data_IF_833382948952
#
_entry.id   IF_833382948952
#
_cell.length_a   1.000
_cell.length_b   1.000
_cell.length_c   1.000
_cell.angle_alpha   90.00
_cell.angle_beta   90.00
_cell.angle_gamma   90.00
#
_symmetry.space_group_name_H-M   'P 1'
#
loop_
_entity.id
_entity.type
_entity.pdbx_description
1 polymer ?
#
# COMPACT_ATOMS: atom_id res chain seq x y z
N UNK A 1 17.09 -28.13 0.63
CA UNK A 1 15.88 -28.78 1.85
C UNK A 1 15.65 -27.61 2.68
N UNK A 2 14.33 -27.57 2.16
CA UNK A 2 13.61 -26.19 3.44
C UNK A 2 13.29 -26.66 4.75
N UNK A 3 14.36 -25.95 5.54
CA UNK A 3 14.12 -26.17 6.91
C UNK A 3 12.55 -25.84 7.04
N UNK A 4 12.11 -26.76 7.99
CA UNK A 4 10.89 -26.22 8.11
C UNK A 4 10.68 -26.19 9.78
N UNK A 5 10.38 -25.01 9.99
CA UNK A 5 10.53 -24.45 11.76
C UNK A 5 9.33 -24.29 12.12
N UNK A 6 9.24 -24.45 13.19
CA UNK A 6 7.42 -24.00 14.04
C UNK A 6 7.06 -23.17 13.91
N UNK A 7 7.77 -22.11 14.01
CA UNK A 7 7.40 -20.35 14.44
C UNK A 7 7.22 -19.92 13.12
N UNK A 8 8.22 -19.65 11.92
CA UNK A 8 8.08 -19.13 10.97
C UNK A 8 6.89 -19.60 9.76
N UNK A 9 6.87 -21.24 9.64
CA UNK A 9 6.49 -22.19 8.15
C UNK A 9 5.24 -22.81 9.08
N UNK A 10 5.26 -23.15 10.37
CA UNK A 10 4.23 -24.23 10.47
C UNK A 10 4.52 -25.21 10.49
N UNK A 11 5.84 -25.86 9.98
CA UNK A 11 6.28 -26.78 10.10
C UNK A 11 6.19 -27.29 7.97
N UNK A 12 6.14 -26.22 7.55
CA UNK A 12 5.94 -26.45 6.12
C UNK A 12 4.70 -25.80 5.39
N UNK A 13 3.61 -25.67 6.47
CA UNK A 13 1.88 -25.64 6.43
C UNK A 13 1.78 -24.50 5.57
N UNK A 14 2.62 -23.35 6.04
CA UNK A 14 2.36 -21.50 5.85
C UNK A 14 3.32 -21.67 4.36
N UNK A 15 3.97 -22.62 3.71
CA UNK A 15 4.43 -22.33 2.61
C UNK A 15 3.93 -21.93 0.94
N UNK A 16 2.30 -22.51 1.50
CA UNK A 16 1.84 -22.46 0.35
C UNK A 16 1.56 -20.54 -0.03
N UNK A 17 1.21 -19.97 1.24
CA UNK A 17 0.76 -18.56 1.24
C UNK A 17 1.95 -17.52 0.17
N UNK A 18 0.99 -17.15 -1.16
CA UNK A 18 1.24 -16.74 -1.99
C UNK A 18 2.05 -15.69 -1.52
N UNK A 19 3.54 -15.57 -2.67
CA UNK A 19 4.30 -14.43 -2.49
C UNK A 19 5.16 -14.13 -3.66
N UNK A 20 4.35 -13.36 -4.66
CA UNK A 20 5.47 -12.81 -5.73
C UNK A 20 6.68 -12.73 -5.12
N UNK A 21 7.65 -12.45 -6.30
CA UNK A 21 8.81 -12.03 -6.33
C UNK A 21 9.06 -11.11 -5.92
N UNK A 22 10.15 -10.67 -4.91
CA UNK A 22 10.28 -9.08 -4.91
C UNK A 22 11.00 -8.40 -6.28
N UNK A 23 11.08 -7.23 -6.92
CA UNK A 23 11.41 -6.64 -7.88
C UNK A 23 13.25 -6.77 -7.50
N UNK A 24 13.61 -7.13 -9.02
CA UNK A 24 15.16 -6.72 -8.58
C UNK A 24 15.65 -5.87 -8.35
N UNK A 25 15.21 -4.65 -9.02
CA UNK A 25 16.01 -3.58 -8.86
C UNK A 25 15.61 -2.97 -7.72
N UNK A 26 14.34 -3.23 -6.85
CA UNK A 26 14.65 -3.03 -5.70
C UNK A 26 14.72 -3.38 -4.76
N UNK A 27 15.85 -4.62 -5.06
CA UNK A 27 16.19 -5.48 -4.30
C UNK A 27 17.90 -5.44 -4.60
N UNK A 28 18.23 -4.92 -5.50
CA UNK A 28 19.63 -3.87 -5.67
C UNK A 28 19.94 -2.98 -5.04
N UNK A 29 18.90 -1.95 -5.11
CA UNK A 29 18.79 -0.65 -4.18
C UNK A 29 18.87 -1.09 -2.94
N UNK A 30 18.48 -2.29 -2.15
CA UNK A 30 18.42 -2.17 -0.86
C UNK A 30 19.59 -3.39 -0.42
N UNK A 31 20.56 -4.30 -1.35
CA UNK A 31 21.46 -5.18 -1.24
C UNK A 31 22.73 -4.75 -1.85
N UNK A 32 22.83 -3.70 -2.80
CA UNK A 32 24.53 -3.55 -3.36
C UNK A 32 24.84 -2.37 -2.84
N UNK A 33 26.23 -1.71 -2.56
CA UNK A 33 26.94 -1.08 -2.30
C UNK A 33 27.33 0.72 -2.94
N UNK A 34 26.18 0.56 -4.20
CA UNK A 34 26.39 1.75 -5.37
C UNK A 34 25.93 3.38 -4.38
N UNK A 35 25.89 4.06 -5.16
CA UNK A 35 25.68 5.64 -4.85
C UNK A 35 24.16 5.84 -4.84
N UNK A 36 23.69 5.31 -5.41
CA UNK A 36 21.86 4.81 -5.40
C UNK A 36 21.42 3.93 -4.86
N UNK A 37 22.23 3.07 -4.35
CA UNK A 37 21.46 1.92 -3.21
C UNK A 37 21.83 2.77 -1.25
N UNK A 38 23.16 3.37 -1.58
CA UNK A 38 23.38 3.98 -0.25
C UNK A 38 21.92 5.48 -0.27
N UNK A 39 21.87 6.24 -1.15
CA UNK A 39 21.03 7.20 -1.16
C UNK A 39 19.37 6.23 -0.97
N UNK A 40 19.02 5.11 -1.60
CA UNK A 40 17.88 4.89 -1.43
C UNK A 40 17.87 4.94 0.37
N UNK A 41 18.43 3.49 0.09
CA UNK A 41 18.55 2.84 2.17
C UNK A 41 18.74 4.17 2.87
N UNK A 42 19.41 5.13 2.74
CA UNK A 42 19.44 6.38 3.39
C UNK A 42 18.08 7.28 3.90
N UNK A 43 17.25 6.73 2.77
CA UNK A 43 16.13 7.73 2.61
C UNK A 43 15.17 7.03 2.30
N UNK A 44 15.06 5.19 2.36
CA UNK A 44 14.10 4.35 2.04
C UNK A 44 12.81 4.92 2.77
N UNK A 45 12.41 5.65 3.62
CA UNK A 45 11.08 6.06 4.68
C UNK A 45 10.29 6.92 3.30
N UNK A 46 11.17 8.33 2.95
CA UNK A 46 10.81 8.80 2.22
C UNK A 46 10.44 8.94 0.89
N UNK A 47 10.66 7.58 0.58
CA UNK A 47 10.52 7.34 -1.04
C UNK A 47 9.56 6.37 -0.62
N UNK A 48 8.91 5.52 0.11
CA UNK A 48 7.87 4.65 0.36
C UNK A 48 6.81 5.65 1.19
N UNK A 49 6.98 7.31 1.87
CA UNK A 49 5.74 7.71 1.96
C UNK A 49 5.36 8.47 0.57
N UNK A 50 6.42 9.07 -0.18
CA UNK A 50 6.14 9.66 -1.46
C UNK A 50 5.59 8.53 -2.59
N UNK A 51 4.73 7.23 -2.22
CA UNK A 51 4.46 6.70 -3.02
C UNK A 51 3.33 5.26 -2.20
N UNK A 52 3.31 6.46 -0.97
CA UNK A 52 2.06 5.65 0.00
C UNK A 52 0.71 6.00 -0.31
N UNK A 53 -0.33 5.25 -0.48
CA UNK A 53 -1.57 5.11 -0.79
C UNK A 53 -2.36 5.49 0.32
N UNK A 54 -1.68 5.46 1.75
CA UNK A 54 -1.92 6.15 3.40
C UNK A 54 -1.28 6.30 3.71
N UNK A 55 -1.44 7.09 5.31
CA UNK A 55 -0.35 7.48 5.76
C UNK A 55 -0.33 6.20 7.05
N UNK A 56 0.55 6.53 7.99
CA UNK A 56 0.75 6.23 9.10
C UNK A 56 0.17 6.92 9.86
N UNK A 57 -0.35 7.30 11.16
CA UNK A 57 -0.20 8.44 12.21
C UNK A 57 -0.54 7.68 13.33
N UNK A 58 -0.19 8.30 14.51
CA UNK A 58 -0.29 8.04 15.93
C UNK A 58 -0.14 9.03 16.73
N UNK A 59 -0.69 9.64 17.57
CA UNK A 59 -0.61 10.04 18.75
C UNK A 59 1.00 9.92 19.67
N UNK A 60 1.93 10.87 19.70
CA UNK A 60 3.30 10.75 20.50
C UNK A 60 3.47 12.02 21.46
N UNK A 61 4.32 11.53 22.75
CA UNK A 61 4.38 12.64 23.39
C UNK A 61 6.02 12.84 23.67
N UNK A 62 6.54 13.90 23.87
CA UNK A 62 7.58 14.33 23.60
C UNK A 62 7.99 13.40 25.01
N UNK A 63 9.34 12.48 25.27
CA UNK A 63 9.66 12.21 26.40
C UNK A 63 11.15 12.50 26.72
N UNK A 64 10.97 13.27 27.38
CA UNK A 64 12.33 13.64 28.25
C UNK A 64 13.82 12.78 28.80
N UNK A 65 13.93 12.27 27.46
CA UNK A 65 15.30 11.63 27.47
C UNK A 65 16.23 12.05 28.09
N UNK A 66 17.30 11.45 29.53
CA UNK A 66 18.79 12.14 29.56
C UNK A 66 19.69 12.05 28.69
N UNK A 67 20.52 13.28 28.87
CA UNK A 67 21.34 13.27 27.48
C UNK A 67 22.24 11.98 27.90
N UNK A 68 22.17 11.45 26.28
CA UNK A 68 23.27 9.80 26.41
C UNK A 68 22.29 8.64 26.72
N UNK A 69 21.35 9.15 26.90
CA UNK A 69 20.05 7.74 26.80
C UNK A 69 19.59 7.17 25.02
N UNK A 70 19.27 6.09 24.85
CA UNK A 70 18.95 5.75 23.66
C UNK A 70 17.54 6.68 23.27
N UNK A 71 17.14 6.88 21.94
CA UNK A 71 16.39 7.34 21.44
C UNK A 71 14.84 6.70 21.94
N UNK A 72 14.58 7.17 22.66
CA UNK A 72 12.75 6.36 23.14
C UNK A 72 11.42 7.31 21.93
N UNK A 73 10.73 6.04 21.10
CA UNK A 73 9.25 6.91 20.96
C UNK A 73 8.42 6.11 21.38
N UNK A 74 7.69 7.24 22.25
CA UNK A 74 6.50 6.52 23.16
C UNK A 74 5.08 7.00 22.34
N UNK A 75 4.56 5.87 21.41
CA UNK A 75 3.06 6.17 21.16
C UNK A 75 2.04 6.11 22.46
N UNK A 76 1.27 7.12 21.96
CA UNK A 76 -0.15 7.53 23.12
C UNK A 76 -1.36 7.39 22.31
N UNK A 77 -1.82 6.68 22.35
CA UNK A 77 -3.35 6.09 22.00
C UNK A 77 -3.06 5.14 20.93
N UNK A 78 -4.01 5.39 20.31
CA UNK A 78 -4.04 4.24 19.02
C UNK A 78 -3.66 4.51 17.57
N UNK A 79 -2.93 3.45 16.82
CA UNK A 79 -2.58 3.78 15.89
C UNK A 79 -3.61 4.17 14.86
N UNK A 80 -3.30 5.08 13.89
CA UNK A 80 -4.49 4.94 12.59
C UNK A 80 -3.78 5.21 11.61
N UNK A 81 -4.61 5.17 10.24
CA UNK A 81 -4.02 4.75 8.61
C UNK A 81 -5.58 5.85 8.44
N UNK A 82 -4.95 6.98 7.86
CA UNK A 82 -5.65 7.51 7.05
C UNK A 82 -5.31 7.55 5.21
N UNK A 83 -6.45 7.50 4.05
CA UNK A 83 -6.01 7.68 3.08
C UNK A 83 -7.39 8.82 2.35
N UNK A 84 -7.23 9.22 0.91
CA UNK A 84 -7.81 10.23 0.83
C UNK A 84 -9.03 9.47 0.31
N UNK A 85 -10.78 9.71 0.56
CA UNK A 85 -11.85 9.36 0.45
C UNK A 85 -12.01 9.98 -0.62
N UNK A 86 -11.72 10.92 -1.32
CA UNK A 86 -12.07 11.33 -2.96
C UNK A 86 -10.79 11.28 -4.55
N UNK A 87 -10.93 10.94 -4.93
CA UNK A 87 -9.84 10.77 -5.83
C UNK A 87 -9.28 11.81 -6.47
N UNK A 88 -10.41 13.13 -6.84
CA UNK A 88 -9.63 14.36 -7.23
C UNK A 88 -9.47 15.05 -5.71
N UNK A 89 -8.24 15.93 -5.88
CA UNK A 89 -7.96 17.29 -4.72
C UNK A 89 -8.88 18.60 -5.04
N UNK A 90 -9.33 19.06 -4.15
CA UNK A 90 -9.88 19.73 -4.40
C UNK A 90 -8.71 21.08 -5.28
N UNK A 91 -9.49 22.25 -5.74
CA UNK A 91 -8.78 23.06 -6.72
C UNK A 91 -7.92 23.96 -6.16
N UNK A 92 -6.69 24.27 -6.59
CA UNK A 92 -5.38 24.33 -5.80
C UNK A 92 -5.09 23.84 -5.01
N UNK A 93 -5.31 22.65 -4.75
CA UNK A 93 -4.35 22.00 -3.65
C UNK A 93 -3.65 20.51 -4.44
N UNK A 94 -2.31 20.65 -4.00
CA UNK A 94 -1.59 19.04 -4.15
C UNK A 94 -2.70 17.92 -3.81
N UNK A 95 -2.40 17.53 -4.63
CA UNK A 95 -2.55 15.64 -4.67
C UNK A 95 -1.88 14.96 -3.05
N UNK A 96 -2.87 14.19 -2.30
CA UNK A 96 -2.66 13.41 -1.24
C UNK A 96 -2.72 12.04 -1.59
N UNK A 97 -1.85 11.19 -0.87
CA UNK A 97 -1.88 9.76 -1.08
C UNK A 97 -2.47 8.82 -2.44
N UNK A 98 -3.17 8.33 -2.03
CA UNK A 98 -4.07 7.65 -3.77
C UNK A 98 -4.16 8.89 -4.69
N UNK A 99 -4.58 10.09 -4.49
CA UNK A 99 -4.72 11.07 -4.93
C UNK A 99 -3.75 11.13 -6.26
N UNK A 100 -2.50 10.95 -6.05
CA UNK A 100 -1.43 11.13 -7.31
C UNK A 100 -1.89 9.91 -8.00
N UNK A 101 -2.37 8.93 -8.00
CA UNK A 101 -2.01 7.52 -8.94
C UNK A 101 -3.27 7.30 -10.20
N UNK A 102 -3.81 8.77 -10.24
CA UNK A 102 -5.34 9.12 -10.88
C UNK A 102 -4.54 10.18 -12.16
N UNK A 103 -3.28 11.16 -11.60
CA UNK A 103 -2.27 12.00 -12.38
C UNK A 103 -1.64 10.95 -13.66
N UNK A 104 -1.46 11.47 -14.74
CA UNK A 104 -0.49 11.36 -15.82
C UNK A 104 0.97 11.08 -14.97
N UNK A 105 1.57 9.89 -15.34
CA UNK A 105 2.89 9.65 -14.66
C UNK A 105 4.14 10.41 -14.52
N UNK A 106 3.69 11.43 -15.44
CA UNK A 106 5.06 12.38 -15.70
C UNK A 106 4.37 13.74 -14.65
N UNK A 107 3.51 13.78 -14.81
CA UNK A 107 2.80 14.98 -14.01
C UNK A 107 2.91 14.59 -12.05
N UNK A 108 2.09 13.02 -11.79
CA UNK A 108 2.81 12.50 -10.64
C UNK A 108 4.31 12.59 -9.93
N UNK A 109 5.34 12.40 -11.17
CA UNK A 109 6.71 12.72 -10.74
C UNK A 109 7.28 13.71 -10.59
N UNK A 110 6.56 14.65 -11.44
CA UNK A 110 6.81 16.49 -11.17
C UNK A 110 6.80 17.03 -10.34
N UNK A 111 5.16 16.77 -9.61
CA UNK A 111 4.94 16.98 -8.70
C UNK A 111 5.52 16.38 -7.20
N UNK A 112 5.78 15.23 -7.34
CA UNK A 112 6.88 14.52 -6.13
C UNK A 112 8.14 14.93 -5.68
N UNK A 113 8.68 15.26 -7.31
CA UNK A 113 9.98 16.17 -7.48
C UNK A 113 10.04 17.16 -6.92
N UNK A 114 9.17 18.12 -6.96
CA UNK A 114 8.82 19.58 -6.32
C UNK A 114 8.72 19.37 -5.07
N UNK A 115 8.46 18.35 -4.09
CA UNK A 115 7.81 19.01 -3.15
C UNK A 115 9.25 18.62 -1.94
N UNK A 116 9.09 19.64 -1.65
CA UNK A 116 10.47 20.25 -0.32
C UNK A 116 11.37 19.21 0.26
N UNK A 117 10.34 18.17 0.79
CA UNK A 117 10.18 17.19 1.70
C UNK A 117 10.93 15.88 1.06
N UNK A 118 11.27 15.90 -0.98
CA UNK A 118 11.72 14.45 -1.11
C UNK A 118 13.10 15.71 -2.02
N UNK A 119 13.57 16.49 -1.64
CA UNK A 119 14.78 17.17 -2.14
C UNK A 119 15.91 16.74 -1.97
N UNK A 120 16.10 15.56 -1.32
CA UNK A 120 17.11 14.73 -1.14
C UNK A 120 16.98 13.14 -1.72
N UNK A 121 16.16 13.22 -2.57
CA UNK A 121 15.40 12.00 -3.38
C UNK A 121 15.93 11.78 -4.60
N UNK A 122 16.78 10.95 -5.36
CA UNK A 122 17.11 10.87 -6.77
C UNK A 122 16.12 10.45 -7.27
N UNK A 123 15.71 11.23 -9.03
CA UNK A 123 14.93 11.39 -9.54
C UNK A 123 15.00 10.48 -10.42
N UNK A 124 15.85 9.46 -10.70
CA UNK A 124 15.48 8.18 -11.97
C UNK A 124 15.38 6.57 -10.81
N UNK A 125 15.55 7.12 -9.25
CA UNK A 125 14.75 6.18 -8.63
C UNK A 125 13.73 6.23 -7.97
N UNK A 126 12.79 7.50 -8.12
CA UNK A 126 11.87 7.99 -7.99
C UNK A 126 10.47 7.49 -9.50
N UNK A 127 11.49 7.55 -10.34
CA UNK A 127 11.10 7.12 -12.37
C UNK A 127 10.70 5.68 -12.16
N UNK A 128 11.79 5.02 -11.55
CA UNK A 128 11.81 3.72 -11.91
C UNK A 128 10.58 2.74 -10.94
N UNK A 129 10.97 3.56 -9.73
CA UNK A 129 10.09 2.93 -8.71
C UNK A 129 8.18 3.43 -9.39
N UNK A 130 7.92 4.97 -9.67
CA UNK A 130 7.02 4.88 -10.29
C UNK A 130 6.32 4.18 -11.43
N UNK A 131 7.40 3.73 -12.73
CA UNK A 131 7.29 3.05 -13.91
C UNK A 131 6.77 1.76 -13.59
N UNK A 132 7.36 0.81 -12.34
CA UNK A 132 7.33 -0.61 -11.63
C UNK A 132 6.13 -0.37 -11.19
N UNK A 133 5.31 0.61 -10.51
CA UNK A 133 4.14 0.69 -9.60
C UNK A 133 3.07 0.73 -10.75
N UNK A 134 3.65 1.43 -11.86
CA UNK A 134 2.14 1.63 -12.80
C UNK A 134 1.95 0.45 -13.28
N UNK A 135 2.74 -0.63 -13.60
CA UNK A 135 2.72 -1.51 -14.37
C UNK A 135 2.63 -2.95 -13.34
N UNK A 136 2.83 -3.19 -12.53
CA UNK A 136 2.23 -4.05 -11.25
C UNK A 136 1.76 -4.22 -10.40
N UNK A 137 1.58 -3.01 -9.99
CA UNK A 137 0.62 -2.78 -8.55
C UNK A 137 -0.86 -2.64 -8.74
N UNK A 138 -1.53 -3.61 -8.10
CA UNK A 138 -3.15 -3.89 -7.98
C UNK A 138 -3.64 -2.71 -7.79
N UNK A 139 -3.16 -1.89 -6.82
CA UNK A 139 -4.24 -0.80 -6.06
C UNK A 139 -4.21 0.26 -7.15
N UNK A 140 -2.98 0.71 -7.80
CA UNK A 140 -2.86 1.43 -8.80
C UNK A 140 -3.70 1.43 -10.12
N UNK A 141 -3.61 0.00 -10.57
CA UNK A 141 -4.78 -0.47 -11.60
C UNK A 141 -5.91 -0.09 -11.12
N UNK A 142 -6.44 -0.27 -10.21
CA UNK A 142 -7.93 0.21 -9.70
C UNK A 142 -8.27 1.28 -9.74
N UNK A 143 -7.47 2.40 -8.83
CA UNK A 143 -7.80 3.76 -9.06
C UNK A 143 -8.02 4.18 -11.11
N UNK A 144 -6.59 3.69 -11.69
CA UNK A 144 -7.01 3.52 -13.25
C UNK A 144 -8.13 3.48 -14.01
N UNK A 145 -8.95 2.07 -13.39
CA UNK A 145 -9.59 1.46 -13.78
C UNK A 145 -10.62 2.58 -13.72
N UNK A 146 -11.05 3.48 -12.41
CA UNK A 146 -12.32 3.78 -12.18
C UNK A 146 -12.13 5.11 -12.66
N UNK A 147 -11.03 5.61 -13.56
CA UNK A 147 -10.79 6.40 -14.47
C UNK A 147 -11.12 6.55 -15.42
N UNK A 148 -10.61 5.45 -16.17
CA UNK A 148 -11.14 5.26 -17.62
C UNK A 148 -12.60 4.60 -17.42
N UNK A 149 -13.42 4.12 -16.36
CA UNK A 149 -14.84 4.21 -16.48
C UNK A 149 -15.61 5.30 -16.62
N UNK A 150 -15.35 6.29 -15.81
CA UNK A 150 -15.04 7.71 -15.84
C UNK A 150 -15.53 8.12 -16.78
N UNK A 151 -14.19 8.19 -17.51
CA UNK A 151 -14.34 8.83 -19.19
C UNK A 151 -15.21 8.29 -20.46
N UNK A 152 -15.25 6.55 -20.17
CA UNK A 152 -16.05 6.30 -20.69
C UNK A 152 -17.70 6.50 -20.98
N UNK A 153 -17.95 6.33 -19.49
CA UNK A 153 -19.20 6.86 -19.36
C UNK A 153 -19.89 8.37 -19.85
N UNK A 154 -18.69 9.37 -19.30
CA UNK A 154 -18.75 10.46 -19.87
C UNK A 154 -19.43 10.55 -21.17
N UNK A 155 -18.06 9.97 -21.55
CA UNK A 155 -18.35 10.55 -23.72
C UNK A 155 -19.18 9.56 -23.41
N UNK A 156 -20.14 8.49 -23.19
CA UNK A 156 -21.47 7.60 -23.94
C UNK A 156 -22.60 9.05 -23.10
N UNK A 157 -22.86 9.05 -22.28
CA UNK A 157 -23.77 9.53 -21.80
C UNK A 157 -24.38 10.89 -21.57
N UNK A 158 -22.71 12.07 -22.04
CA UNK A 158 -22.58 12.83 -21.13
C UNK A 158 -22.59 13.75 -20.67
N UNK A 159 -22.74 13.06 -19.42
CA UNK A 159 -22.97 13.22 -18.21
C UNK A 159 -21.98 12.96 -17.08
N UNK A 160 -21.18 13.28 -16.16
CA UNK A 160 -20.04 12.48 -15.49
C UNK A 160 -20.57 11.78 -14.27
N UNK A 161 -20.55 10.82 -14.29
CA UNK A 161 -20.94 9.41 -13.13
C UNK A 161 -20.61 9.62 -11.95
N UNK A 162 -22.04 9.60 -11.10
CA UNK A 162 -21.01 9.67 -9.55
C UNK A 162 -20.74 8.03 -9.35
N UNK A 163 -19.64 7.92 -9.58
CA UNK A 163 -18.93 6.74 -8.95
C UNK A 163 -18.27 6.34 -7.67
N UNK A 164 -18.28 5.23 -7.08
CA UNK A 164 -17.65 4.90 -5.92
C UNK A 164 -16.42 3.57 -6.08
N UNK A 165 -15.42 3.63 -5.91
CA UNK A 165 -14.06 2.44 -5.77
C UNK A 165 -14.30 2.37 -4.63
N UNK A 166 -14.56 1.14 -4.42
CA UNK A 166 -14.60 -0.26 -2.83
C UNK A 166 -13.73 -1.08 -3.24
N UNK A 167 -12.53 -0.91 -2.35
CA UNK A 167 -11.33 -1.60 -2.30
C UNK A 167 -11.90 -2.95 -1.24
N UNK A 168 -12.15 -4.28 -1.51
CA UNK A 168 -12.95 -5.16 -1.01
C UNK A 168 -12.29 -6.48 -1.15
N UNK A 169 -12.81 -6.83 0.53
CA UNK A 169 -11.89 -8.22 0.64
C UNK A 169 -12.44 -9.19 -0.12
N UNK A 170 -13.66 -9.40 -0.83
CA UNK A 170 -14.06 -10.34 -1.74
C UNK A 170 -14.74 -9.51 -3.13
N UNK A 171 -14.15 -9.02 -4.00
CA UNK A 171 -14.22 -8.29 -5.20
C UNK A 171 -15.78 -9.07 -5.91
N UNK A 172 -15.36 -10.65 -6.56
CA UNK A 172 -16.36 -11.34 -6.93
C UNK A 172 -17.85 -11.97 -6.74
N UNK A 173 -17.85 -11.58 -5.11
CA UNK A 173 -19.49 -11.66 -4.90
C UNK A 173 -20.62 -10.77 -5.16
N UNK A 174 -20.47 -9.52 -4.95
CA UNK A 174 -21.12 -8.55 -5.12
C UNK A 174 -21.73 -8.18 -6.70
N UNK A 175 -22.53 -8.57 -6.66
CA UNK A 175 -23.60 -8.40 -8.39
C UNK A 175 -23.63 -7.27 -8.84
N UNK A 176 -23.97 -6.25 -7.95
CA UNK A 176 -24.15 -4.50 -7.99
C UNK A 176 -22.99 -3.56 -8.30
N UNK A 177 -21.84 -4.61 -8.36
CA UNK A 177 -20.62 -4.09 -9.45
C UNK A 177 -20.95 -3.59 -10.57
N UNK A 178 -20.23 -1.90 -10.88
CA UNK A 178 -20.26 -1.86 -12.54
C UNK A 178 -19.36 -2.25 -13.36
N UNK A 179 -18.19 -2.50 -12.87
CA UNK A 179 -17.41 -2.88 -13.99
C UNK A 179 -17.46 -4.84 -14.00
N UNK A 180 -16.79 -5.53 -14.82
CA UNK A 180 -16.97 -6.80 -14.98
C UNK A 180 -15.98 -7.45 -14.68
N UNK A 181 -16.17 -8.70 -13.38
CA UNK A 181 -14.76 -9.37 -12.96
C UNK A 181 -13.87 -9.20 -13.48
N UNK A 182 -12.84 -9.34 -13.26
CA UNK A 182 -11.05 -9.84 -13.49
C UNK A 182 -10.65 -10.85 -12.62
N UNK A 183 -9.63 -11.60 -12.85
CA UNK A 183 -8.90 -12.38 -12.06
C UNK A 183 -7.53 -11.52 -11.72
N UNK A 184 -7.90 -11.15 -10.31
CA UNK A 184 -6.86 -11.07 -9.65
C UNK A 184 -7.36 -9.21 -9.15
N UNK A 185 -8.78 -8.78 -9.30
CA UNK A 185 -8.97 -7.70 -8.97
C UNK A 185 -8.94 -7.47 -6.96
N UNK A 186 -8.74 -6.36 -6.93
CA UNK A 186 -9.15 -6.14 -5.40
C UNK A 186 -10.10 -5.36 -5.10
N UNK A 187 -10.59 -4.23 -5.78
CA UNK A 187 -11.66 -3.37 -5.88
C UNK A 187 -12.77 -3.61 -6.87
N UNK A 188 -13.98 -2.78 -6.57
CA UNK A 188 -15.13 -3.11 -7.51
C UNK A 188 -15.34 -1.55 -7.75
N UNK A 189 -16.29 -1.17 -9.11
CA UNK A 189 -16.47 -0.01 -9.04
C UNK A 189 -17.83 -0.29 -9.00
N UNK A 190 -18.90 0.72 -8.08
CA UNK A 190 -20.09 1.22 -8.40
C UNK A 190 -20.71 2.34 -9.05
N UNK A 191 -21.63 2.20 -8.98
CA UNK A 191 -22.48 3.42 -9.72
C UNK A 191 -23.14 3.91 -8.27
N UNK A 192 -23.19 5.45 -7.69
CA UNK A 192 -23.58 5.62 -6.40
C UNK A 192 -25.21 5.87 -7.06
N UNK A 193 -26.10 4.93 -6.87
CA UNK A 193 -27.64 5.27 -7.06
C UNK A 193 -27.86 4.95 -5.47
N UNK A 194 -27.82 5.62 -4.36
CA UNK A 194 -28.96 5.97 -3.46
C UNK A 194 -28.97 4.15 -2.66
N UNK A 195 -27.48 3.86 -2.28
CA UNK A 195 -27.55 2.46 -1.35
C UNK A 195 -26.17 2.72 -0.29
N UNK A 196 -25.91 2.54 0.57
CA UNK A 196 -24.59 2.08 1.24
C UNK A 196 -23.91 0.64 0.68
N UNK A 197 -23.07 0.54 0.57
CA UNK A 197 -22.11 -0.99 0.09
C UNK A 197 -22.64 -1.84 1.07
N UNK A 198 -22.02 -2.78 0.72
CA UNK A 198 -22.46 -3.96 1.68
C UNK A 198 -21.67 -4.73 2.92
N UNK A 199 -20.29 -3.77 2.99
CA UNK A 199 -19.65 -4.06 3.79
C UNK A 199 -18.99 -2.74 4.57
N UNK A 200 -18.98 -2.68 5.92
CA UNK A 200 -18.48 -2.12 6.93
C UNK A 200 -17.06 -1.70 6.89
N UNK A 201 -16.22 -2.87 6.53
CA UNK A 201 -15.04 -2.38 5.75
C UNK A 201 -13.98 -2.04 5.03
N UNK A 202 -14.78 -2.20 4.18
CA UNK A 202 -14.54 -1.77 2.69
C UNK A 202 -13.99 -0.02 2.71
N UNK A 203 -12.88 0.04 1.75
CA UNK A 203 -12.28 1.36 1.69
C UNK A 203 -12.87 2.28 0.54
N UNK A 204 -13.54 3.16 0.97
CA UNK A 204 -14.70 3.59 0.07
C UNK A 204 -13.97 5.02 -0.81
N UNK A 205 -13.93 5.27 -1.94
CA UNK A 205 -13.47 6.03 -2.29
C UNK A 205 -14.04 6.69 -3.74
N UNK A 206 -14.45 7.82 -3.86
CA UNK A 206 -15.25 8.53 -4.41
C UNK A 206 -14.78 9.26 -5.45
N UNK A 207 -15.53 9.91 -6.68
CA UNK A 207 -14.99 10.57 -7.99
C UNK A 207 -15.30 11.71 -7.62
N UNK A 208 -15.23 12.05 -6.59
CA UNK A 208 -14.95 13.61 -5.86
C UNK A 208 -13.97 14.20 -5.73
N UNK A 209 -14.27 16.07 -6.18
CA UNK A 209 -13.06 16.91 -5.40
C UNK A 209 -13.43 17.36 -3.96
N UNK A 210 -12.31 16.61 -2.92
CA UNK A 210 -12.17 17.05 -1.96
C UNK A 210 -10.78 16.70 -1.31
N UNK A 211 -10.69 17.28 -0.16
CA UNK A 211 -9.35 17.12 0.71
C UNK A 211 -9.54 16.39 1.65
N UNK A 212 -11.00 15.42 1.74
CA UNK A 212 -11.19 14.87 2.91
C UNK A 212 -10.96 13.22 2.58
N UNK A 213 -10.43 12.85 4.70
CA UNK A 213 -9.88 11.79 4.62
C UNK A 213 -10.67 10.49 5.19
N UNK A 214 -10.17 9.53 4.75
CA UNK A 214 -11.11 8.48 5.58
C UNK A 214 -10.23 7.00 6.81
N UNK A 215 -10.48 6.52 7.57
CA UNK A 215 -9.80 5.83 8.09
C UNK A 215 -9.92 4.65 7.23
N UNK A 216 -8.83 3.95 7.75
CA UNK A 216 -8.72 2.45 7.27
C UNK A 216 -8.05 1.34 8.65
N UNK A 217 -9.53 0.31 8.51
CA UNK A 217 -9.26 -0.96 9.49
C UNK A 217 -8.34 -1.25 9.62
N UNK A 218 -7.32 -1.42 10.86
CA UNK A 218 -6.25 -2.25 11.65
C UNK A 218 -6.01 -3.66 10.52
N UNK A 219 -7.47 -3.66 10.57
CA UNK A 219 -7.75 -5.41 9.85
C UNK A 219 -8.01 -5.43 8.29
N UNK A 220 -7.98 -4.65 8.03
CA UNK A 220 -8.37 -4.31 6.37
C UNK A 220 -7.06 -5.04 5.48
N UNK A 221 -6.98 -6.44 4.68
CA UNK A 221 -5.77 -6.84 4.29
C UNK A 221 -5.28 -6.29 3.63
N UNK A 222 -5.42 -4.95 3.08
CA UNK A 222 -4.72 -3.83 2.34
C UNK A 222 -3.95 -3.30 2.65
N UNK A 223 -4.11 -3.03 4.05
CA UNK A 223 -3.27 -1.63 4.71
C UNK A 223 -2.18 -1.55 4.82
N UNK A 224 -1.45 -2.63 4.89
CA UNK A 224 0.26 -3.18 4.23
C UNK A 224 0.41 -2.35 3.38
N UNK A 225 -0.44 -3.19 2.53
CA UNK A 225 0.25 -2.64 0.73
C UNK A 225 -0.02 -1.18 0.76
N UNK A 226 -1.27 -0.17 0.97
CA UNK A 226 -1.26 1.15 1.30
C UNK A 226 -0.22 1.70 1.72
N UNK A 227 0.02 1.36 3.08
CA UNK A 227 1.42 2.20 3.87
C UNK A 227 2.79 1.91 3.90
N UNK A 228 2.82 0.79 3.01
CA UNK A 228 4.29 0.45 2.57
C UNK A 228 4.32 -0.48 1.27
N UNK A 229 4.11 0.36 -0.01
CA UNK A 229 3.98 -0.11 -1.45
C UNK A 229 5.39 -0.52 -2.09
N UNK A 230 6.41 -0.01 -1.21
CA UNK A 230 7.95 -0.13 -1.55
C UNK A 230 8.34 -1.58 -1.10
N UNK A 231 7.45 -2.23 0.52
CA UNK A 231 7.94 -3.72 0.74
C UNK A 231 6.63 -4.44 0.21
N UNK A 232 5.71 -4.22 -0.39
CA UNK A 232 4.69 -4.99 -0.87
C UNK A 232 4.20 -4.22 -2.52
N UNK A 233 5.04 -4.17 -3.43
CA UNK A 233 5.15 -3.20 -4.55
C UNK A 233 4.16 -4.13 -5.41
N UNK A 234 3.40 -5.40 -5.39
CA UNK A 234 2.58 -5.84 -6.18
C UNK A 234 1.31 -5.71 -5.37
N UNK A 235 1.05 -5.17 -4.35
CA UNK A 235 -0.23 -4.79 -3.65
C UNK A 235 -0.73 -5.67 -3.20
N UNK A 236 -0.05 -7.39 -2.89
CA UNK A 236 -0.75 -8.49 -2.71
C UNK A 236 -1.58 -8.44 -1.38
N UNK A 237 -2.65 -8.97 -0.89
CA UNK A 237 -2.97 -9.01 0.69
C UNK A 237 -1.86 -9.63 1.65
N UNK A 238 -2.32 -8.73 2.70
CA UNK A 238 -1.78 -8.98 4.00
C UNK A 238 -2.52 -9.97 4.90
N UNK A 239 -2.48 -9.56 6.16
CA UNK A 239 -3.32 -10.79 6.42
C UNK A 239 -5.16 -10.45 7.05
N UNK A 240 -5.59 -11.26 7.32
CA UNK A 240 -7.14 -11.10 7.36
C UNK A 240 -7.75 -12.16 8.18
N UNK A 241 -8.94 -11.82 8.89
CA UNK A 241 -9.18 -12.53 9.96
C UNK A 241 -10.21 -14.41 9.19
N UNK A 242 -10.29 -13.96 7.80
CA UNK A 242 -10.83 -15.73 7.10
C UNK A 242 -9.67 -16.35 6.73
N UNK A 243 -8.60 -15.55 6.71
CA UNK A 243 -7.25 -16.45 5.97
C UNK A 243 -6.75 -17.96 6.58
N UNK A 244 -6.93 -18.52 6.09
CA UNK A 244 -7.21 -20.30 6.40
C UNK A 244 -5.63 -20.51 5.56
N UNK A 245 -5.45 -21.70 6.36
CA UNK A 245 -3.96 -22.53 6.26
C UNK A 245 -4.87 -23.38 4.87
N UNK A 246 -4.65 -23.94 3.52
CA UNK A 246 -5.15 -25.01 2.62
C UNK A 246 -5.02 -26.02 2.91
N UNK A 247 -4.04 -26.53 3.39
CA UNK A 247 -4.05 -27.66 3.54
C UNK A 247 -4.52 -28.79 4.57
N UNK A 248 -5.48 -27.63 6.06
CA UNK A 248 -5.89 -27.69 7.15
C UNK A 248 -7.10 -27.10 7.23
N UNK A 249 -7.45 -25.96 6.57
CA UNK A 249 -8.60 -25.29 6.65
C UNK A 249 -8.41 -24.19 8.06
N UNK A 250 -7.13 -24.37 8.70
CA UNK A 250 -7.27 -23.70 10.34
C UNK A 250 -6.82 -22.51 10.19
N UNK A 251 -7.70 -21.75 10.28
CA UNK A 251 -7.33 -19.96 10.71
C UNK A 251 -5.72 -19.76 10.76
N UNK A 252 -4.81 -18.57 9.74
CA UNK A 252 -3.64 -18.27 10.26
C UNK A 252 -4.25 -16.88 11.10
N UNK A 253 -3.11 -17.21 12.51
CA UNK A 253 -3.43 -16.02 13.28
C UNK A 253 -2.30 -14.75 12.73
N UNK A 254 -2.13 -13.80 13.34
CA UNK A 254 -1.83 -12.14 12.71
C UNK A 254 0.16 -12.59 12.55
N UNK A 255 0.11 -13.16 14.40
CA UNK A 255 1.24 -13.75 14.63
C UNK A 255 1.97 -14.81 13.73
N UNK A 256 1.48 -15.64 13.29
CA UNK A 256 1.93 -16.87 11.84
C UNK A 256 2.37 -15.94 10.92
N UNK A 257 1.26 -15.19 10.50
CA UNK A 257 1.46 -14.54 8.95
C UNK A 257 2.66 -13.85 8.80
N UNK A 258 3.17 -12.95 9.94
CA UNK A 258 4.10 -11.86 9.82
C UNK A 258 5.37 -12.84 10.15
N UNK A 259 5.33 -13.67 10.79
CA UNK A 259 6.32 -14.60 11.11
C UNK A 259 6.99 -15.01 10.12
N UNK A 260 5.86 -15.61 9.36
CA UNK A 260 6.03 -16.44 8.30
C UNK A 260 6.89 -15.12 7.05
N UNK A 261 6.50 -14.23 6.91
CA UNK A 261 7.03 -13.20 5.66
C UNK A 261 8.57 -12.29 6.18
N UNK A 262 8.58 -12.37 7.88
CA UNK A 262 9.79 -12.01 8.13
C UNK A 262 11.01 -12.75 8.05
N UNK A 263 10.66 -14.20 7.66
CA UNK A 263 10.92 -15.42 7.57
C UNK A 263 12.08 -15.34 6.26
N UNK A 264 14.11 -15.43 6.85
CA UNK A 264 14.40 -15.61 5.58
C UNK A 264 14.55 -16.93 4.95
N UNK A 265 15.00 -16.96 3.92
CA UNK A 265 14.78 -18.44 3.10
C UNK A 265 15.59 -18.39 2.26
N UNK A 266 15.96 -17.25 1.49
CA UNK A 266 16.98 -17.19 0.18
C UNK A 266 18.01 -16.43 0.30
N UNK A 267 18.48 -16.10 1.19
CA UNK A 267 19.44 -14.78 1.64
C UNK A 267 18.93 -13.84 1.62
N UNK A 268 18.20 -13.67 1.11
CA UNK A 268 17.12 -12.16 0.83
C UNK A 268 15.28 -11.62 1.34
N UNK A 269 15.51 -11.45 2.51
CA UNK A 269 14.27 -10.36 2.75
C UNK A 269 14.07 -8.81 2.42
N UNK A 270 13.00 -8.65 2.19
CA UNK A 270 12.78 -7.08 1.93
C UNK A 270 12.36 -6.75 3.36
N UNK A 271 11.66 -7.20 4.31
CA UNK A 271 10.94 -6.80 5.74
C UNK A 271 12.20 -6.47 6.51
N UNK A 272 13.33 -7.64 6.30
CA UNK A 272 14.27 -7.73 7.46
C UNK A 272 15.85 -6.41 7.25
N UNK A 273 15.76 -6.62 5.71
CA UNK A 273 16.62 -5.56 5.35
C UNK A 273 15.91 -4.25 6.05
N UNK A 274 15.01 -3.71 5.70
CA UNK A 274 14.35 -2.30 5.75
C UNK A 274 14.37 -2.05 7.35
N UNK A 275 14.36 -3.04 8.33
CA UNK A 275 14.23 -3.21 9.77
C UNK A 275 16.02 -2.29 9.94
N UNK A 276 16.70 -3.26 9.13
CA UNK A 276 18.15 -2.57 9.36
C UNK A 276 18.39 -1.37 8.87
N UNK A 277 17.85 -0.79 7.73
CA UNK A 277 18.02 0.04 7.06
C UNK A 277 17.24 1.19 8.02
N UNK A 278 16.22 0.80 8.95
CA UNK A 278 15.32 2.04 9.56
C UNK A 278 16.25 1.85 11.32
N UNK A 279 16.63 1.15 11.64
CA UNK A 279 17.50 1.51 12.87
C UNK A 279 18.77 2.35 12.41
N UNK A 280 19.35 1.91 11.03
CA UNK A 280 20.57 3.13 10.90
C UNK A 280 20.14 4.32 11.12
N UNK A 281 18.83 4.87 11.89
CA UNK A 281 18.54 6.71 12.29
C UNK A 281 18.31 6.60 13.17
N UNK A 282 18.85 5.79 14.08
CA UNK A 282 18.55 5.62 15.67
C UNK A 282 20.14 6.50 16.68
#
# INVERSE_FOLDING_TARGET
MDKKFNYCCQKGKLVHLHKPKYPVFLRNLLTENSKESKCFQKNIWKYNSTFAFASFGCAYSDINIPIGGPDIFKINGNIYHLTSKNIYPTEGNAPRYAQFYILDSQQALNIRSANPANRNLDSNILRDISSFLTEHNILKKSYKMMIELEKEITKTEGIAPNLMLSIVENPFQDQRRYNAPRTNEIAAVFQNVDGEPPFNRDIRVYNKNSNETTNISILHQHLDAMTYPLLIPHAEAGWHSELKIPTTNRSVTQKMFYSNRFAIRDEFNQFTIWKISANLRC
#
